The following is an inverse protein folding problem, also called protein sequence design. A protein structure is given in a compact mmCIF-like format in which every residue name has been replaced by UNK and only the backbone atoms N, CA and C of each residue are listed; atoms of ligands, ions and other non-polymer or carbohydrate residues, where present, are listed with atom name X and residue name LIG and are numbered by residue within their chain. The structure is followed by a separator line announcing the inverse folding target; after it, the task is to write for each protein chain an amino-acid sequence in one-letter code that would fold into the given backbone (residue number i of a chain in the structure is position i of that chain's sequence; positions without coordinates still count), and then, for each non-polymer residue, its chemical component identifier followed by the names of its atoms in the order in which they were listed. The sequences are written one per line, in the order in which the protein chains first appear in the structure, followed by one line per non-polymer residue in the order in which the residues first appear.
data_IF_786704730609
#
_entry.id   IF_786704730609
#
_cell.length_a   1.000
_cell.length_b   1.000
_cell.length_c   1.000
_cell.angle_alpha   90.00
_cell.angle_beta   90.00
_cell.angle_gamma   90.00
#
_symmetry.space_group_name_H-M   'P 1'
#
loop_
_entity.id
_entity.type
_entity.pdbx_description
1 polymer ?
#
# COMPACT_ATOMS: atom_id res chain seq x y z
N UNK A 1 -9.95 -16.57 11.98
CA UNK A 1 -9.52 -15.55 13.04
C UNK A 1 -8.32 -15.51 12.53
N UNK A 2 -8.17 -13.99 12.14
CA UNK A 2 -6.99 -13.77 11.06
C UNK A 2 -5.97 -13.17 12.06
N UNK A 3 -4.47 -13.91 12.35
CA UNK A 3 -3.45 -13.43 13.31
C UNK A 3 -3.35 -12.29 12.96
N UNK A 4 -3.29 -11.32 14.20
CA UNK A 4 -2.82 -9.42 13.40
C UNK A 4 -1.86 -9.67 13.19
N UNK A 5 -1.53 -9.31 11.39
CA UNK A 5 -0.21 -8.78 11.04
C UNK A 5 0.22 -7.51 11.80
N UNK A 6 1.75 -8.02 12.53
CA UNK A 6 2.33 -6.64 12.79
C UNK A 6 2.41 -5.95 11.77
N UNK A 7 2.43 -4.47 12.20
CA UNK A 7 3.14 -3.73 10.70
C UNK A 7 3.77 -3.74 10.45
N UNK A 8 4.82 -4.17 11.28
CA UNK A 8 6.47 -3.92 11.21
C UNK A 8 6.52 -5.00 9.90
N UNK A 9 5.63 -6.30 10.08
CA UNK A 9 5.73 -6.93 8.64
C UNK A 9 5.09 -7.01 7.56
N UNK A 10 4.30 -6.36 7.43
CA UNK A 10 3.38 -5.24 6.63
C UNK A 10 4.45 -4.18 5.99
N UNK A 11 5.02 -3.43 6.63
CA UNK A 11 5.98 -2.82 6.07
C UNK A 11 6.94 -3.15 5.71
N UNK A 12 7.92 -4.42 6.13
CA UNK A 12 9.11 -5.03 5.17
C UNK A 12 8.19 -5.37 3.60
N UNK A 13 6.89 -6.22 3.97
CA UNK A 13 6.43 -6.65 2.60
C UNK A 13 6.41 -5.96 1.51
N UNK A 14 5.76 -4.72 2.03
CA UNK A 14 5.53 -3.51 0.99
C UNK A 14 6.70 -2.45 0.46
N UNK A 15 7.69 -2.48 1.58
CA UNK A 15 9.07 -2.04 0.71
C UNK A 15 9.76 -3.19 0.02
N UNK A 16 9.59 -4.75 0.00
CA UNK A 16 10.25 -5.70 -0.90
C UNK A 16 9.21 -5.61 -1.87
N UNK A 17 8.17 -5.18 -2.24
CA UNK A 17 7.19 -4.93 -2.96
C UNK A 17 7.73 -3.59 -4.19
N UNK A 18 8.13 -2.75 -3.34
CA UNK A 18 7.85 -1.64 -4.32
C UNK A 18 9.56 -1.70 -4.93
N UNK A 19 10.86 -2.09 -4.01
CA UNK A 19 11.88 -2.44 -4.83
C UNK A 19 12.25 -3.54 -5.34
N UNK A 20 11.76 -4.16 -5.39
CA UNK A 20 11.33 -5.34 -6.58
C UNK A 20 10.36 -5.39 -7.85
N UNK A 21 9.88 -4.16 -8.10
CA UNK A 21 8.63 -3.64 -8.77
C UNK A 21 7.48 -4.54 -8.83
N UNK A 22 7.23 -5.50 -8.09
CA UNK A 22 6.04 -6.64 -7.90
C UNK A 22 4.66 -5.94 -7.35
N UNK A 23 4.33 -4.14 -8.05
CA UNK A 23 3.19 -4.10 -7.78
C UNK A 23 2.30 -3.42 -9.39
N UNK A 24 1.17 -3.22 -9.09
CA UNK A 24 0.11 -2.62 -9.73
C UNK A 24 -0.46 -1.65 -9.70
N UNK A 25 -1.05 -0.69 -9.91
CA UNK A 25 -2.24 0.39 -9.78
C UNK A 25 -3.48 -0.22 -9.61
N UNK A 26 -4.08 0.12 -8.25
CA UNK A 26 -5.64 -0.34 -7.84
C UNK A 26 -6.28 0.89 -9.14
N UNK A 27 -6.39 -0.20 -10.59
CA UNK A 27 -7.71 0.71 -11.14
C UNK A 27 -9.07 1.09 -10.32
N UNK A 28 -9.30 2.01 -10.64
CA UNK A 28 -11.02 1.91 -10.50
C UNK A 28 -11.41 2.94 -11.69
N UNK A 29 -12.18 2.91 -12.19
CA UNK A 29 -13.34 3.16 -13.33
C UNK A 29 -12.69 4.39 -13.31
N UNK A 30 -12.82 5.82 -12.57
CA UNK A 30 -12.92 7.14 -12.15
C UNK A 30 -11.60 8.03 -10.96
N UNK A 31 -10.51 6.95 -10.97
CA UNK A 31 -9.64 7.45 -9.66
C UNK A 31 -8.30 7.58 -9.92
N UNK A 32 -8.18 6.89 -11.50
CA UNK A 32 -6.62 6.94 -12.05
C UNK A 32 -5.81 8.15 -11.97
N UNK A 33 -6.78 9.38 -12.22
CA UNK A 33 -6.33 10.68 -11.87
C UNK A 33 -5.34 10.92 -10.46
N UNK A 34 -5.95 10.28 -9.45
CA UNK A 34 -4.84 11.22 -8.48
C UNK A 34 -4.11 9.70 -7.82
N UNK A 35 -3.56 9.09 -8.34
CA UNK A 35 -2.58 8.28 -7.87
C UNK A 35 -1.42 8.27 -8.37
N UNK A 36 -0.65 9.22 -7.36
CA UNK A 36 0.77 9.96 -7.89
C UNK A 36 1.95 9.06 -8.56
N UNK A 37 1.68 7.82 -7.84
CA UNK A 37 2.47 6.58 -8.02
C UNK A 37 2.44 6.28 -9.83
N UNK A 38 1.06 5.71 -10.17
CA UNK A 38 0.49 5.39 -11.09
C UNK A 38 0.74 6.21 -12.65
N UNK A 39 0.55 7.84 -12.13
CA UNK A 39 1.08 9.06 -13.22
C UNK A 39 2.14 9.28 -12.96
N UNK A 40 3.80 8.73 -12.70
CA UNK A 40 4.65 8.81 -12.28
C UNK A 40 4.95 10.25 -12.15
N UNK A 41 3.99 10.62 -11.11
CA UNK A 41 4.37 12.28 -10.43
C UNK A 41 5.31 11.80 -9.12
N UNK A 42 5.35 11.07 -8.92
CA UNK A 42 5.99 10.48 -7.27
C UNK A 42 6.75 8.88 -7.76
N UNK A 43 7.82 8.99 -7.53
CA UNK A 43 8.92 7.15 -7.78
C UNK A 43 8.41 6.48 -6.28
N UNK A 44 8.39 5.08 -6.55
CA UNK A 44 8.93 4.17 -5.74
C UNK A 44 9.53 4.61 -4.37
N UNK A 45 10.95 5.16 -4.87
CA UNK A 45 12.29 5.29 -3.78
C UNK A 45 10.97 6.77 -3.02
N UNK A 46 10.46 7.30 -3.53
CA UNK A 46 9.77 8.53 -2.39
C UNK A 46 8.75 7.76 -1.49
N UNK A 47 7.76 6.41 -2.11
CA UNK A 47 7.09 6.17 -1.39
C UNK A 47 7.55 5.18 -0.69
N UNK A 48 8.86 4.61 -0.66
CA UNK A 48 9.50 3.74 -0.17
C UNK A 48 10.35 4.39 1.65
N UNK A 49 10.49 5.95 0.90
CA UNK A 49 10.85 6.68 2.11
C UNK A 49 9.85 7.08 3.22
N UNK A 50 8.51 7.50 3.02
CA UNK A 50 7.30 7.54 3.23
C UNK A 50 7.27 6.84 4.34
N UNK A 51 7.08 5.28 3.81
CA UNK A 51 6.56 4.32 4.43
C UNK A 51 7.40 3.80 5.49
N UNK A 52 9.33 4.35 5.47
CA UNK A 52 9.99 3.64 6.06
C UNK A 52 9.88 4.52 7.35
N UNK A 53 9.54 5.85 7.04
CA UNK A 53 9.44 6.60 8.30
C UNK A 53 8.31 6.97 8.84
N UNK A 54 7.49 5.96 8.35
CA UNK A 54 6.04 5.67 9.44
C UNK A 54 5.87 5.06 10.71
N UNK A 55 5.21 4.81 11.27
CA UNK A 55 5.20 3.96 12.78
C UNK A 55 3.48 3.24 12.62
N UNK A 56 3.55 2.86 14.00
CA UNK A 56 2.02 1.92 13.98
C UNK A 56 1.08 2.73 14.30
N UNK A 57 1.03 4.27 14.59
CA UNK A 57 0.12 4.97 15.06
C UNK A 57 -0.05 5.73 13.72
N UNK A 58 0.52 5.61 13.21
CA UNK A 58 0.31 6.27 11.31
C UNK A 58 -0.41 5.03 10.22
N UNK A 59 -0.53 3.73 10.76
CA UNK A 59 -1.06 2.42 10.00
C UNK A 59 -2.41 2.12 10.91
N UNK A 60 -3.39 1.66 9.55
CA UNK A 60 -4.36 1.10 9.70
C UNK A 60 -4.44 0.05 9.07
N UNK A 61 -5.15 -1.24 9.34
CA UNK A 61 -5.78 -2.28 8.25
C UNK A 61 -7.60 -2.59 8.79
N UNK A 62 -7.99 -3.03 7.60
CA UNK A 62 -9.12 -3.35 7.40
C UNK A 62 -9.37 -4.83 6.15
N UNK A 63 -10.43 -4.96 6.57
CA UNK A 63 -10.47 -6.44 5.68
C UNK A 63 -11.33 -5.23 3.97
N UNK A 64 -11.19 -5.84 3.16
CA UNK A 64 -11.23 -5.39 1.78
C UNK A 64 -13.02 -5.42 1.62
N UNK A 65 -13.48 -4.33 1.59
CA UNK A 65 -14.76 -4.59 0.74
C UNK A 65 -15.99 -5.42 -0.04
N UNK A 66 -15.28 -5.78 -0.41
CA UNK A 66 -15.77 -7.43 -1.47
C UNK A 66 -15.06 -8.67 -0.83
N UNK A 67 -13.89 -8.54 -0.58
CA UNK A 67 -13.38 -9.44 -0.32
C UNK A 67 -12.81 -9.73 1.29
N UNK A 68 -13.17 -10.06 2.27
CA UNK A 68 -12.92 -9.82 3.86
C UNK A 68 -11.66 -10.44 4.40
N UNK A 69 -11.21 -12.05 3.29
CA UNK A 69 -9.96 -12.24 3.45
C UNK A 69 -8.43 -11.39 2.82
N UNK A 70 -8.82 -10.36 2.56
CA UNK A 70 -7.71 -9.84 1.71
C UNK A 70 -7.88 -8.40 2.79
N UNK A 71 -6.85 -7.80 3.73
CA UNK A 71 -6.48 -6.86 4.21
C UNK A 71 -5.89 -5.91 3.55
N UNK A 72 -6.58 -4.72 3.68
CA UNK A 72 -6.43 -2.96 2.79
C UNK A 72 -5.30 -2.57 4.39
N UNK A 73 -4.30 -2.68 3.99
CA UNK A 73 -3.56 -1.41 4.77
C UNK A 73 -3.57 0.12 3.92
N UNK A 74 -3.23 1.09 5.20
CA UNK A 74 -3.69 2.45 5.11
C UNK A 74 -2.42 2.97 5.82
N UNK A 75 -1.31 3.82 5.28
CA UNK A 75 -0.21 4.48 6.20
C UNK A 75 -0.73 6.18 5.42
N UNK A 76 -0.98 6.89 6.97
CA UNK A 76 -1.15 8.25 6.75
C UNK A 76 0.15 8.72 7.40
N UNK A 77 1.03 9.09 6.84
CA UNK A 77 2.54 10.05 7.54
C UNK A 77 2.36 11.44 6.61
N UNK A 78 3.07 12.22 7.05
CA UNK A 78 3.91 13.58 6.63
C UNK A 78 3.21 13.90 5.74
N UNK A 79 1.39 13.98 5.49
CA UNK A 79 0.53 14.03 4.59
C UNK A 79 0.42 13.43 3.36
N UNK A 80 1.00 12.38 3.41
CA UNK A 80 0.54 11.35 2.48
C UNK A 80 -0.27 9.95 2.94
N UNK A 81 -0.84 9.63 1.66
CA UNK A 81 -1.96 8.51 2.01
C UNK A 81 -1.31 7.68 1.26
N UNK A 82 -1.42 6.67 1.21
CA UNK A 82 -0.73 5.36 0.66
C UNK A 82 -1.63 3.81 1.26
N UNK A 83 -2.37 3.45 0.26
CA UNK A 83 -3.24 2.19 0.06
C UNK A 83 -2.99 1.35 -0.37
N UNK A 84 -2.46 0.06 0.51
CA UNK A 84 -2.27 -0.77 -0.49
C UNK A 84 -2.79 -1.91 0.06
N UNK A 85 -2.72 -3.42 -0.95
CA UNK A 85 -3.32 -4.36 -0.26
C UNK A 85 -2.33 -5.89 -1.18
N UNK A 86 -2.36 -6.99 -0.91
CA UNK A 86 -1.44 -7.73 -1.47
C UNK A 86 -2.90 -9.27 -1.73
N UNK A 87 -2.23 -10.14 -3.27
CA UNK A 87 -3.51 -10.99 -3.91
C UNK A 87 -2.59 -11.27 -4.62
N UNK A 88 -2.78 -13.20 -4.42
CA UNK A 88 -2.35 -14.29 -5.28
C UNK A 88 -1.07 -14.98 -4.61
N UNK A 89 -0.82 -15.78 -5.30
CA UNK A 89 1.19 -16.31 -5.41
C UNK A 89 1.54 -16.43 -6.75
N UNK A 90 2.74 -15.70 -7.22
CA UNK A 90 3.06 -15.10 -5.98
C UNK A 90 2.60 -13.79 -5.83
N UNK A 91 2.83 -13.55 -4.50
CA UNK A 91 1.75 -12.16 -3.94
C UNK A 91 1.96 -10.81 -5.09
N UNK A 92 0.73 -10.28 -5.66
CA UNK A 92 1.15 -9.21 -5.94
C UNK A 92 0.42 -7.73 -5.28
N UNK A 93 1.28 -7.13 -5.30
CA UNK A 93 0.82 -5.77 -4.34
C UNK A 93 -0.26 -5.12 -5.23
N UNK A 94 -1.21 -4.03 -4.64
CA UNK A 94 -2.04 -3.21 -5.59
C UNK A 94 -1.46 -1.59 -4.63
N UNK A 95 -1.50 -0.96 -5.21
CA UNK A 95 -1.22 0.59 -4.63
C UNK A 95 -1.94 1.40 -5.01
N UNK A 96 -2.02 2.46 -4.46
CA UNK A 96 -2.61 3.76 -4.54
C UNK A 96 -1.99 4.56 -3.44
N UNK A 97 -1.18 5.67 -4.17
CA UNK A 97 -0.83 6.62 -3.21
C UNK A 97 -1.34 8.45 -3.72
N UNK A 98 -1.49 9.06 -2.90
CA UNK A 98 -2.18 10.70 -2.82
C UNK A 98 -1.48 11.55 -1.80
N UNK A 99 -1.45 12.81 -1.82
CA UNK A 99 -1.11 13.29 -1.06
C UNK A 99 -2.32 14.39 -0.97
#
# INVERSE_FOLDING_TARGET
MTIPVKYREVKQAVVAALRSGRFQHESRRNVDVKNLLAMAEVTPQLVERVIVKSDDTEYVSSPHHRFASIDVHVIASGGWYVKFYFVGDPYTMFISVHQ
#
